data_IF_329264635365
#
_entry.id   IF_329264635365
#
_cell.length_a   1.000
_cell.length_b   1.000
_cell.length_c   1.000
_cell.angle_alpha   90.00
_cell.angle_beta   90.00
_cell.angle_gamma   90.00
#
_symmetry.space_group_name_H-M   'P 1'
#
loop_
_entity.id
_entity.type
_entity.pdbx_description
1 polymer ?
#
# COMPACT_ATOMS: atom_id res chain seq x y z
N UNK A 1 -7.64 8.90 -6.99
CA UNK A 1 -6.93 8.57 -8.02
C UNK A 1 -7.82 8.24 -9.31
N UNK A 2 -7.28 8.49 -10.65
CA UNK A 2 -8.31 8.18 -11.37
C UNK A 2 -7.96 6.68 -11.91
N UNK A 3 -9.32 6.39 -12.65
CA UNK A 3 -9.05 5.04 -13.33
C UNK A 3 -7.41 5.04 -14.37
N UNK A 4 -7.04 3.60 -14.33
CA UNK A 4 -5.87 3.56 -15.43
C UNK A 4 -4.70 4.14 -14.53
N UNK A 5 -5.15 4.90 -13.00
CA UNK A 5 -3.71 5.10 -12.30
C UNK A 5 -3.46 4.43 -11.34
N UNK A 6 -2.50 4.77 -10.23
CA UNK A 6 -1.73 4.18 -9.54
C UNK A 6 -1.64 4.44 -8.09
N UNK A 7 -1.83 3.71 -7.41
CA UNK A 7 -2.10 4.01 -5.19
C UNK A 7 -0.60 3.65 -5.42
N UNK A 8 0.22 4.43 -4.47
CA UNK A 8 1.34 4.52 -3.66
C UNK A 8 1.26 3.66 -2.29
N UNK A 9 1.62 2.54 -1.79
CA UNK A 9 1.40 2.31 0.16
C UNK A 9 2.28 2.50 0.39
N UNK A 10 2.90 3.88 1.36
CA UNK A 10 4.09 4.27 2.03
C UNK A 10 3.77 3.36 3.58
N UNK A 11 4.54 2.45 3.87
CA UNK A 11 4.80 1.73 5.61
C UNK A 11 6.26 2.61 6.03
N UNK A 12 5.87 3.21 7.25
CA UNK A 12 6.59 3.75 7.79
C UNK A 12 7.15 3.36 9.53
N UNK A 13 7.63 3.14 10.16
CA UNK A 13 8.94 2.53 10.80
C UNK A 13 9.35 4.22 11.88
N UNK A 14 9.48 4.30 13.05
CA UNK A 14 9.85 5.02 14.31
C UNK A 14 11.28 5.50 14.46
N UNK A 15 11.85 4.46 14.24
CA UNK A 15 13.39 4.50 13.64
C UNK A 15 13.82 3.78 12.55
N UNK A 16 15.26 4.01 12.40
CA UNK A 16 15.84 2.96 10.89
C UNK A 16 15.60 1.41 11.46
N UNK A 17 15.53 0.52 10.58
CA UNK A 17 15.35 -0.86 10.64
C UNK A 17 16.95 -1.41 10.89
N UNK A 18 17.03 -2.14 11.84
CA UNK A 18 18.53 -2.64 11.57
C UNK A 18 18.33 -4.28 12.13
N UNK A 19 19.14 -5.30 11.93
CA UNK A 19 19.34 -6.79 12.03
C UNK A 19 19.11 -7.61 10.77
N UNK A 20 17.50 -7.16 10.17
CA UNK A 20 16.77 -7.98 9.19
C UNK A 20 15.84 -6.79 8.73
N UNK A 21 15.52 -6.84 6.87
CA UNK A 21 14.47 -6.05 7.07
C UNK A 21 13.23 -6.13 7.53
N UNK A 22 12.31 -5.06 7.62
CA UNK A 22 10.89 -4.96 8.09
C UNK A 22 9.87 -5.33 6.73
N UNK A 23 9.16 -6.67 7.20
CA UNK A 23 8.33 -6.69 6.24
C UNK A 23 6.90 -6.47 6.47
N UNK A 24 6.06 -6.15 5.51
CA UNK A 24 4.40 -5.20 5.89
C UNK A 24 3.79 -6.15 5.23
N UNK A 25 2.56 -6.98 5.79
CA UNK A 25 1.66 -7.57 4.49
C UNK A 25 0.79 -6.55 4.47
N UNK A 26 -0.08 -6.50 3.35
CA UNK A 26 -1.36 -5.91 3.04
C UNK A 26 -2.53 -6.62 2.71
N UNK A 27 -3.81 -6.11 2.82
CA UNK A 27 -4.68 -7.26 2.81
C UNK A 27 -5.08 -7.29 1.14
N UNK A 28 -4.60 -6.48 0.37
CA UNK A 28 -4.57 -6.82 -1.25
C UNK A 28 -3.63 -8.01 -1.64
N UNK A 29 -3.00 -8.53 -0.71
CA UNK A 29 -1.82 -9.31 -1.12
C UNK A 29 -0.32 -8.71 -1.32
N UNK A 30 -0.52 -7.23 -1.36
CA UNK A 30 0.78 -7.15 -1.40
C UNK A 30 1.77 -7.15 -0.14
N UNK A 31 3.18 -6.87 -0.51
CA UNK A 31 4.07 -6.64 0.64
C UNK A 31 4.75 -5.48 0.53
N UNK A 32 5.10 -4.84 1.81
CA UNK A 32 5.75 -3.41 1.56
C UNK A 32 7.46 -4.01 2.39
N UNK A 33 8.32 -3.94 1.92
CA UNK A 33 9.73 -4.23 2.57
C UNK A 33 10.55 -2.77 2.21
N UNK A 34 10.62 -2.51 4.26
CA UNK A 34 11.40 -1.63 4.28
C UNK A 34 13.00 -2.10 4.22
N UNK A 35 13.88 -1.77 4.18
CA UNK A 35 15.34 -2.09 4.09
C UNK A 35 16.25 -2.03 5.60
N UNK A 36 17.44 -2.47 5.71
CA UNK A 36 18.24 -2.09 6.98
C UNK A 36 18.65 -0.74 6.69
N UNK A 37 18.55 -0.09 7.52
CA UNK A 37 19.45 1.48 7.82
C UNK A 37 18.19 1.98 7.38
N UNK A 38 16.61 1.74 6.52
CA UNK A 38 15.62 2.76 6.01
C UNK A 38 14.78 2.76 7.45
N UNK A 39 13.84 4.06 7.14
CA UNK A 39 12.78 3.94 7.75
C UNK A 39 11.53 3.91 7.13
N UNK A 40 11.59 3.73 5.97
CA UNK A 40 10.21 3.75 4.96
C UNK A 40 10.67 2.52 3.88
N UNK A 41 9.39 2.44 3.38
CA UNK A 41 9.17 1.10 2.01
C UNK A 41 7.86 1.50 1.58
N UNK A 42 8.08 1.48 0.40
CA UNK A 42 6.62 1.52 -0.84
C UNK A 42 6.37 0.12 -1.20
N UNK A 43 4.94 -0.01 -1.71
CA UNK A 43 4.37 -0.75 -3.06
C UNK A 43 3.39 0.24 -3.85
N UNK A 44 3.27 -0.11 -5.05
CA UNK A 44 2.52 -0.14 -6.01
C UNK A 44 1.30 -1.12 -6.32
N UNK A 45 0.18 -0.77 -5.98
CA UNK A 45 -1.55 -0.83 -6.67
C UNK A 45 -1.91 -0.20 -7.90
N UNK A 46 -1.95 -1.23 -8.61
CA UNK A 46 -2.78 -0.52 -10.29
C UNK A 46 -3.99 -0.34 -9.62
N UNK A 47 -4.55 0.30 -10.31
CA UNK A 47 -6.38 1.23 -10.83
C UNK A 47 -6.98 0.62 -11.92
N UNK A 48 -7.23 -0.10 -12.46
CA UNK A 48 -7.95 -0.62 -13.69
C UNK A 48 -8.97 0.34 -14.27
N UNK A 49 -9.11 0.61 -15.29
CA UNK A 49 -9.99 1.31 -15.77
C UNK A 49 -11.28 0.55 -16.89
N UNK A 50 -12.42 0.65 -16.36
CA UNK A 50 -13.79 -0.42 -17.01
C UNK A 50 -14.45 1.19 -18.24
N UNK A 51 -14.55 0.57 -19.32
CA UNK A 51 -15.28 1.06 -20.14
C UNK A 51 -16.91 2.19 -19.70
N UNK A 52 -17.56 1.62 -18.74
CA UNK A 52 -19.01 1.56 -18.55
C UNK A 52 -19.43 2.18 -17.12
N UNK A 53 -18.57 1.66 -15.96
CA UNK A 53 -18.83 2.30 -14.85
C UNK A 53 -17.49 2.68 -13.81
N UNK A 54 -17.53 3.63 -13.40
CA UNK A 54 -16.44 4.33 -12.49
C UNK A 54 -16.39 3.12 -11.33
N UNK A 55 -14.67 2.94 -11.32
CA UNK A 55 -14.05 2.15 -9.58
C UNK A 55 -14.71 2.21 -8.69
N UNK A 56 -15.39 1.44 -8.35
CA UNK A 56 -14.89 1.50 -6.67
C UNK A 56 -14.06 1.84 -5.96
N UNK A 57 -14.15 2.76 -4.72
CA UNK A 57 -13.19 3.14 -3.82
C UNK A 57 -12.23 1.67 -3.63
N UNK A 58 -10.99 1.75 -3.56
CA UNK A 58 -9.55 0.97 -3.22
C UNK A 58 -9.88 1.58 -1.55
N UNK A 59 -9.73 0.16 -0.91
CA UNK A 59 -9.14 0.07 0.13
C UNK A 59 -8.51 -1.30 1.00
N UNK A 60 -7.62 -0.82 1.55
CA UNK A 60 -6.31 -1.24 1.57
C UNK A 60 -6.04 -1.40 3.45
N UNK A 61 -5.73 -2.34 3.84
CA UNK A 61 -5.21 -2.11 5.33
C UNK A 61 -4.14 -3.08 5.60
N UNK A 62 -3.33 -2.65 6.95
CA UNK A 62 -2.29 -3.94 7.47
C UNK A 62 -2.51 -5.04 7.58
N UNK A 63 -2.43 -6.30 7.18
CA UNK A 63 -2.01 -7.68 7.99
C UNK A 63 -1.41 -8.15 9.22
N UNK A 64 -0.15 -7.83 8.55
CA UNK A 64 0.88 -8.41 9.29
C UNK A 64 1.95 -7.63 9.45
N UNK A 65 3.04 -7.18 10.52
CA UNK A 65 4.54 -7.14 10.34
C UNK A 65 5.77 -7.79 11.03
N UNK A 66 6.68 -7.88 10.34
CA UNK A 66 7.32 -8.72 10.89
C UNK A 66 8.62 -8.67 10.56
N UNK A 67 9.86 -8.69 11.26
CA UNK A 67 11.11 -8.79 10.98
C UNK A 67 11.86 -7.41 11.79
N UNK A 68 12.79 -6.78 11.27
CA UNK A 68 13.49 -5.54 11.95
C UNK A 68 14.57 -5.93 13.54
N UNK A 69 14.95 -5.42 13.95
CA UNK A 69 15.42 -6.07 15.68
C UNK A 69 14.48 -4.91 16.43
N UNK A 70 13.45 -4.44 16.75
CA UNK A 70 12.78 -3.81 17.32
C UNK A 70 12.16 -5.09 18.53
N UNK A 71 12.21 -4.37 19.90
CA UNK A 71 11.59 -4.85 20.75
C UNK A 71 10.07 -5.36 21.05
N UNK A 72 9.89 -4.48 20.44
CA UNK A 72 8.18 -4.55 19.98
C UNK A 72 7.66 -3.85 18.98
N UNK A 73 6.80 -4.36 17.81
CA UNK A 73 6.70 -4.22 16.65
C UNK A 73 5.25 -4.47 16.50
N UNK A 74 4.63 -3.38 16.45
CA UNK A 74 3.09 -3.16 16.46
C UNK A 74 2.74 -2.15 15.11
N UNK A 75 1.81 -2.52 14.12
CA UNK A 75 1.64 -1.74 13.32
C UNK A 75 0.17 -1.17 13.19
N UNK A 76 -0.15 -0.34 12.69
CA UNK A 76 -1.96 0.31 12.82
C UNK A 76 -2.39 -0.56 11.97
N UNK A 77 -3.57 -1.36 11.93
CA UNK A 77 -4.25 -1.71 11.14
C UNK A 77 -5.93 -1.48 10.42
N UNK A 78 -5.54 0.11 10.81
CA UNK A 78 -7.04 0.80 10.37
C UNK A 78 -6.96 0.96 8.53
N UNK A 79 -8.14 0.75 8.42
CA UNK A 79 -8.29 0.63 6.85
C UNK A 79 -8.10 1.64 6.58
N UNK A 80 -7.03 2.05 5.01
CA UNK A 80 -7.27 3.04 4.84
C UNK A 80 -8.39 2.89 3.17
N UNK A 81 -8.88 4.25 2.46
CA UNK A 81 -9.91 4.21 1.76
C UNK A 81 -8.95 5.39 0.66
N UNK A 82 -8.99 4.62 -0.42
CA UNK A 82 -8.60 5.96 -1.81
C UNK A 82 -9.59 5.65 -2.66
N UNK A 83 -10.42 7.17 -2.70
CA UNK A 83 -11.20 7.42 -3.81
C UNK A 83 -10.92 7.01 -5.64
N UNK A 84 -11.13 6.55 -6.07
CA UNK A 84 -11.35 6.23 -7.47
C UNK A 84 -12.57 7.16 -8.47
N UNK A 85 -11.75 8.00 -9.55
CA UNK A 85 -12.25 8.90 -10.33
C UNK A 85 -12.50 8.41 -11.75
N UNK A 86 -13.34 8.22 -12.25
CA UNK A 86 -14.10 7.97 -13.22
C UNK A 86 -13.35 8.74 -14.66
N UNK A 87 -12.81 8.37 -15.83
CA UNK A 87 -12.23 8.82 -17.13
C UNK A 87 -13.84 8.57 -18.17
N UNK A 88 -13.19 9.91 -18.66
CA UNK A 88 -14.05 9.71 -20.05
C UNK A 88 -13.98 8.62 -21.17
N UNK A 89 -14.04 7.74 -21.36
CA UNK A 89 -13.52 7.04 -22.61
C UNK A 89 -14.21 7.35 -23.98
N UNK A 90 -13.70 6.74 -24.90
CA UNK A 90 -13.99 7.30 -26.42
C UNK A 90 -13.56 5.99 -27.04
N UNK A 91 -15.11 5.55 -27.52
CA UNK A 91 -15.06 4.77 -28.48
C UNK A 91 -15.19 5.37 -29.94
N UNK A 92 -14.41 4.66 -30.86
CA UNK A 92 -14.40 5.26 -32.07
C UNK A 92 -14.90 3.85 -33.10
#
# INVERSE_FOLDING_TARGET
>A
VAEGGTIIYTATVGAPVTGSPVVVSLANGQTITIPVGQSSGTATGAVTNDVYQGHAAVTNSITSVSGGNYENLVADQASVSTTVTDVQDTTT
#
